data_IF_408212388350
#
_entry.id   IF_408212388350
#
_cell.length_a   1.000
_cell.length_b   1.000
_cell.length_c   1.000
_cell.angle_alpha   90.00
_cell.angle_beta   90.00
_cell.angle_gamma   90.00
#
_symmetry.space_group_name_H-M   'P 1'
#
loop_
_entity.id
_entity.type
_entity.pdbx_description
1 polymer ?
#
# COMPACT_ATOMS: atom_id res chain seq x y z
N UNK A 1 14.34 -9.28 14.78
CA UNK A 1 14.58 -8.90 13.08
C UNK A 1 13.45 -8.51 12.54
N UNK A 2 12.97 -7.86 11.36
CA UNK A 2 11.63 -7.73 10.97
C UNK A 2 12.72 -7.64 8.90
N UNK A 3 11.35 -8.25 8.13
CA UNK A 3 11.84 -8.55 6.47
C UNK A 3 11.59 -8.06 5.61
N UNK A 4 12.08 -7.96 4.41
CA UNK A 4 11.36 -6.85 3.25
C UNK A 4 10.57 -5.46 3.20
N UNK A 5 11.69 -4.89 4.07
CA UNK A 5 10.99 -3.23 4.84
C UNK A 5 11.13 -2.62 3.56
N UNK A 6 10.33 -1.68 3.12
CA UNK A 6 10.18 -0.48 2.10
C UNK A 6 10.22 0.61 2.88
N UNK A 7 11.38 1.06 1.83
CA UNK A 7 12.42 2.39 2.62
C UNK A 7 13.48 2.31 3.67
N UNK A 8 13.59 0.76 3.94
CA UNK A 8 14.39 0.78 5.41
C UNK A 8 15.98 1.14 5.20
N UNK A 9 16.53 1.00 3.66
CA UNK A 9 17.80 1.78 3.78
C UNK A 9 17.76 3.31 3.94
N UNK A 10 17.20 3.95 4.10
CA UNK A 10 17.22 5.03 3.71
C UNK A 10 16.31 6.01 4.32
N UNK A 11 15.22 5.27 5.06
CA UNK A 11 14.23 6.43 6.26
C UNK A 11 14.63 6.33 7.58
N UNK A 12 14.27 7.90 8.42
CA UNK A 12 14.99 8.30 9.07
C UNK A 12 13.99 7.80 10.73
N UNK A 13 12.82 7.57 10.04
CA UNK A 13 11.81 7.20 11.23
C UNK A 13 11.27 5.96 10.83
N UNK A 14 11.05 5.01 11.86
CA UNK A 14 10.16 3.72 11.20
C UNK A 14 9.39 2.90 12.44
N UNK A 15 8.21 3.16 12.40
CA UNK A 15 7.49 2.47 12.73
C UNK A 15 7.41 0.62 13.34
N UNK A 16 7.61 0.37 14.36
CA UNK A 16 8.01 -0.89 14.87
C UNK A 16 6.56 -1.53 16.02
N UNK A 17 6.59 -2.61 15.25
CA UNK A 17 5.52 -3.34 15.98
C UNK A 17 6.48 -4.54 16.77
N UNK A 18 6.30 -4.87 18.14
CA UNK A 18 6.44 -5.66 18.72
C UNK A 18 5.76 -6.28 20.09
N UNK A 19 6.18 -7.29 20.71
CA UNK A 19 5.47 -7.86 22.03
C UNK A 19 5.97 -7.01 22.94
N UNK A 20 5.63 -6.85 23.96
CA UNK A 20 5.96 -6.80 24.97
C UNK A 20 5.75 -7.94 25.90
N UNK A 21 6.12 -8.41 26.66
CA UNK A 21 6.05 -9.56 27.40
C UNK A 21 5.70 -11.34 27.56
N UNK A 22 5.70 -11.14 25.71
CA UNK A 22 5.82 -11.96 25.35
C UNK A 22 4.02 -11.82 24.11
N UNK A 23 3.22 -11.45 24.84
CA UNK A 23 2.20 -11.22 23.98
C UNK A 23 1.21 -9.34 23.33
N UNK A 24 1.51 -8.52 24.64
CA UNK A 24 1.12 -7.85 24.25
C UNK A 24 2.00 -6.79 23.42
N UNK A 25 0.97 -7.12 21.87
CA UNK A 25 1.64 -6.15 20.34
C UNK A 25 1.12 -5.19 20.40
N UNK A 26 2.60 -4.13 20.47
CA UNK A 26 2.50 -2.89 20.81
C UNK A 26 3.77 -2.36 19.52
N UNK A 27 3.35 -1.14 19.55
CA UNK A 27 4.33 0.31 18.73
C UNK A 27 5.03 0.76 18.87
N UNK A 28 6.06 1.14 18.45
CA UNK A 28 6.92 1.99 18.70
C UNK A 28 7.74 2.96 17.54
N UNK A 29 8.30 4.08 18.26
CA UNK A 29 8.95 4.94 17.11
C UNK A 29 10.38 4.78 17.40
N UNK A 30 10.95 4.15 16.09
CA UNK A 30 12.74 4.01 16.36
C UNK A 30 13.07 5.12 15.37
N UNK A 31 14.14 5.45 15.81
CA UNK A 31 15.12 6.32 14.74
C UNK A 31 16.38 5.62 14.19
N UNK A 32 16.83 6.45 12.99
CA UNK A 32 18.23 5.50 12.37
C UNK A 32 18.60 6.27 13.46
N UNK A 33 20.27 4.69 13.45
CA UNK A 33 21.06 5.42 14.51
C UNK A 33 21.22 4.97 16.01
N UNK A 34 19.54 4.30 16.41
CA UNK A 34 19.75 4.12 17.74
C UNK A 34 20.69 2.74 17.90
N UNK A 35 21.06 2.54 18.96
CA UNK A 35 21.93 1.90 19.64
C UNK A 35 21.29 0.07 19.34
N UNK A 36 21.87 -0.45 18.49
CA UNK A 36 21.67 -1.96 18.20
C UNK A 36 20.52 -2.22 17.58
N UNK A 37 19.81 -0.79 16.69
CA UNK A 37 19.24 -1.12 15.24
C UNK A 37 20.16 -1.08 14.04
N UNK A 38 20.07 -1.65 13.40
CA UNK A 38 20.63 -2.07 11.98
C UNK A 38 19.86 -2.01 10.83
N UNK A 39 20.08 -1.44 9.92
CA UNK A 39 19.56 -2.07 8.64
C UNK A 39 20.95 -3.20 7.56
N UNK A 40 20.17 -4.20 6.81
CA UNK A 40 20.41 -4.74 6.15
C UNK A 40 20.75 -4.46 5.07
N UNK A 41 21.79 -5.64 4.05
CA UNK A 41 21.59 -4.64 2.39
C UNK A 41 20.39 -4.61 1.64
N UNK A 42 20.27 -4.26 0.34
CA UNK A 42 19.46 -4.08 -0.28
C UNK A 42 18.64 -5.57 -1.01
N UNK A 43 18.24 -6.03 -1.13
CA UNK A 43 17.11 -7.12 -1.15
C UNK A 43 17.37 -7.16 -3.00
N UNK A 44 17.78 -8.27 -3.42
CA UNK A 44 17.62 -8.48 -5.06
C UNK A 44 16.09 -8.92 -5.24
N UNK A 45 15.45 -7.74 -5.78
CA UNK A 45 14.18 -8.18 -6.40
C UNK A 45 14.16 -8.26 -7.71
N UNK A 46 12.97 -9.05 -7.84
CA UNK A 46 12.26 -9.02 -9.71
C UNK A 46 12.36 -7.83 -10.32
N UNK A 47 11.49 -7.08 -9.21
CA UNK A 47 11.50 -5.51 -10.01
C UNK A 47 10.74 -4.33 -8.82
N UNK A 48 10.68 -3.11 -9.39
CA UNK A 48 10.79 -2.47 -8.72
C UNK A 48 11.96 -2.05 -7.47
N UNK A 49 12.75 -2.32 -8.30
CA UNK A 49 14.46 -1.52 -7.82
C UNK A 49 14.48 -0.41 -7.89
N UNK A 50 13.66 0.83 -8.00
CA UNK A 50 14.01 2.07 -7.31
C UNK A 50 13.31 2.55 -6.33
N UNK A 51 13.02 1.75 -5.76
CA UNK A 51 11.90 0.93 -4.06
C UNK A 51 13.20 0.93 -2.98
N UNK A 52 13.63 0.84 -2.04
CA UNK A 52 14.63 0.48 -1.55
C UNK A 52 13.93 -0.66 -0.60
N UNK A 53 14.49 -1.98 -0.53
CA UNK A 53 13.77 -3.10 0.43
C UNK A 53 14.95 -3.60 1.22
N UNK A 54 14.89 -3.99 2.62
CA UNK A 54 16.06 -4.46 3.21
C UNK A 54 15.42 -4.91 4.55
N UNK A 55 16.64 -5.67 4.98
CA UNK A 55 16.02 -6.18 6.13
C UNK A 55 16.47 -5.20 7.78
N UNK A 56 15.20 -5.33 8.89
CA UNK A 56 15.94 -4.73 10.11
C UNK A 56 15.86 -5.59 11.20
N UNK A 57 17.02 -5.27 11.57
CA UNK A 57 17.65 -5.89 12.82
C UNK A 57 17.95 -5.61 13.98
N UNK A 58 17.45 -6.12 15.13
CA UNK A 58 17.41 -5.82 16.52
C UNK A 58 18.24 -6.45 17.49
N UNK A 59 19.57 -5.74 18.19
CA UNK A 59 20.40 -6.64 19.26
C UNK A 59 20.34 -6.29 20.25
N UNK A 60 19.82 -5.85 21.42
CA UNK A 60 19.63 -5.09 22.44
C UNK A 60 19.16 -3.42 22.51
N UNK A 61 18.66 -3.25 21.24
CA UNK A 61 17.86 -2.18 21.23
C UNK A 61 17.29 -1.24 22.18
N UNK A 62 17.84 -0.77 22.64
CA UNK A 62 16.68 -0.15 23.88
C UNK A 62 15.92 1.35 23.28
N UNK A 63 14.96 1.33 23.49
CA UNK A 63 13.56 1.72 22.80
C UNK A 63 13.41 2.72 24.20
N UNK A 64 13.30 4.19 24.30
CA UNK A 64 12.61 5.17 25.27
C UNK A 64 11.05 4.55 25.45
N UNK A 65 10.48 4.47 26.71
CA UNK A 65 9.45 4.41 26.92
C UNK A 65 8.57 5.57 26.29
N UNK A 66 9.03 6.60 26.27
CA UNK A 66 8.13 7.70 25.10
C UNK A 66 8.31 7.58 23.72
N UNK A 67 9.13 6.41 23.17
CA UNK A 67 8.77 6.28 22.07
C UNK A 67 7.41 5.22 21.85
N UNK A 68 7.13 4.71 22.59
CA UNK A 68 5.61 4.28 22.99
C UNK A 68 4.81 4.76 21.92
N UNK A 69 4.08 4.19 20.43
CA UNK A 69 3.21 4.85 20.05
C UNK A 69 1.80 3.88 21.02
N UNK A 70 0.76 5.01 21.13
CA UNK A 70 -0.55 4.12 21.60
C UNK A 70 0.17 3.52 22.65
N UNK A 71 -1.42 3.04 23.01
CA UNK A 71 -1.29 1.88 24.25
C UNK A 71 -0.60 0.51 24.39
N UNK A 72 0.23 0.17 25.37
CA UNK A 72 0.54 -1.29 25.63
C UNK A 72 -0.61 -2.37 25.02
N UNK A 73 -0.03 -3.31 24.25
CA UNK A 73 -0.88 -4.03 23.69
C UNK A 73 -1.73 -3.98 22.58
N UNK A 74 -2.06 -2.63 22.11
CA UNK A 74 -3.19 -2.27 21.37
C UNK A 74 -2.65 -1.55 20.10
N UNK A 75 -0.77 -1.98 19.76
CA UNK A 75 -0.79 -1.84 18.05
C UNK A 75 -1.11 -2.18 17.25
N UNK A 76 -2.31 -3.10 17.14
CA UNK A 76 -3.13 -3.89 16.27
C UNK A 76 -3.97 -2.87 16.03
N UNK A 77 -4.61 -1.78 16.64
CA UNK A 77 -5.44 -0.84 15.95
C UNK A 77 -5.01 0.01 15.38
N UNK A 78 -3.61 0.23 15.63
CA UNK A 78 -2.49 0.96 14.59
C UNK A 78 -2.91 0.58 13.54
N UNK A 79 -2.17 -0.78 13.31
CA UNK A 79 -1.58 -1.81 12.47
C UNK A 79 -3.10 -1.93 11.27
N UNK A 80 -3.76 -1.73 11.78
CA UNK A 80 -5.38 -2.39 11.00
C UNK A 80 -5.76 -1.08 10.64
N UNK A 81 -5.82 0.25 11.50
CA UNK A 81 -6.17 1.58 10.18
C UNK A 81 -5.73 2.03 9.47
N UNK A 82 -4.02 1.45 9.17
CA UNK A 82 -3.08 2.21 8.31
C UNK A 82 -3.92 1.05 7.32
N UNK A 83 -3.28 -0.26 7.34
CA UNK A 83 -4.06 -1.46 6.27
C UNK A 83 -5.71 -1.06 5.38
N UNK A 84 -6.54 -0.35 6.09
CA UNK A 84 -7.77 -0.18 5.82
C UNK A 84 -7.54 1.06 4.60
N UNK A 85 -7.34 1.70 5.52
CA UNK A 85 -6.58 3.03 4.49
C UNK A 85 -6.02 2.68 3.07
N UNK A 86 -4.64 2.03 3.19
CA UNK A 86 -3.79 0.99 2.22
C UNK A 86 -4.49 0.65 1.30
N UNK A 87 -5.31 -0.23 1.22
CA UNK A 87 -6.20 -0.70 0.90
C UNK A 87 -6.98 -0.77 -0.40
N UNK A 88 -7.62 0.75 -0.24
CA UNK A 88 -8.30 1.86 -0.69
C UNK A 88 -7.14 2.47 -1.73
N UNK A 89 -5.87 2.74 -1.24
CA UNK A 89 -5.24 3.87 -1.47
C UNK A 89 -4.50 3.09 -2.92
N UNK A 90 -4.14 1.56 -2.81
CA UNK A 90 -3.88 0.88 -3.49
C UNK A 90 -4.57 0.21 -4.48
N UNK A 91 -5.88 0.11 -4.36
CA UNK A 91 -7.38 -0.02 -5.28
C UNK A 91 -7.23 1.42 -6.23
N UNK A 92 -7.36 2.51 -5.67
CA UNK A 92 -6.59 3.81 -6.92
C UNK A 92 -5.63 3.68 -7.63
N UNK A 93 -4.47 3.23 -6.94
CA UNK A 93 -3.43 3.19 -7.73
C UNK A 93 -3.42 1.78 -9.11
N UNK A 94 -3.96 0.94 -8.56
CA UNK A 94 -3.95 0.19 -9.55
C UNK A 94 -5.22 0.09 -10.49
N UNK A 95 -6.11 0.93 -10.75
CA UNK A 95 -6.89 1.54 -11.97
C UNK A 95 -6.47 2.30 -12.85
N UNK A 96 -6.02 3.50 -11.58
CA UNK A 96 -4.76 4.45 -12.74
C UNK A 96 -3.70 4.27 -13.57
N UNK A 97 -3.15 2.89 -13.43
CA UNK A 97 -2.40 2.27 -14.11
C UNK A 97 -3.55 1.26 -14.66
N UNK A 98 -4.14 0.36 -14.78
CA UNK A 98 -5.48 0.10 -15.88
C UNK A 98 -6.12 0.86 -16.82
N UNK A 99 -6.13 2.32 -16.25
CA UNK A 99 -6.68 3.19 -17.70
C UNK A 99 -5.59 3.57 -18.34
N UNK A 100 -3.78 3.83 -18.08
CA UNK A 100 -3.19 3.94 -18.35
C UNK A 100 -2.69 2.87 -19.60
N UNK A 101 -2.59 1.61 -19.24
CA UNK A 101 -2.37 0.53 -19.81
C UNK A 101 -3.38 -0.04 -20.94
N UNK A 102 -4.77 0.54 -20.94
CA UNK A 102 -5.49 0.61 -22.22
C UNK A 102 -5.58 1.29 -22.88
N UNK A 103 -4.88 2.57 -22.52
CA UNK A 103 -4.94 3.58 -23.78
C UNK A 103 -3.94 3.38 -24.56
N UNK A 104 -2.55 2.89 -23.28
CA UNK A 104 -1.73 2.39 -24.57
C UNK A 104 -1.73 1.25 -25.09
N UNK A 105 -2.53 0.11 -24.99
CA UNK A 105 -2.74 -0.89 -25.73
C UNK A 105 -4.08 -0.47 -26.91
N UNK A 106 -4.87 0.26 -26.83
CA UNK A 106 -5.72 0.83 -27.96
C UNK A 106 -4.26 1.62 -28.70
N UNK A 107 -3.31 2.25 -28.71
CA UNK A 107 -3.00 2.86 -29.56
C UNK A 107 -1.70 2.15 -30.07
N UNK A 108 -1.38 1.38 -29.52
CA UNK A 108 -0.54 0.45 -30.35
C UNK A 108 -1.34 -0.94 -30.90
N UNK A 109 -2.54 -1.30 -30.72
CA UNK A 109 -3.31 -2.11 -31.36
C UNK A 109 -4.11 -1.46 -32.63
N UNK A 110 -4.39 -0.23 -32.44
CA UNK A 110 -4.08 0.69 -34.27
C UNK A 110 -3.04 0.55 -35.00
N UNK A 111 -2.22 0.80 -34.59
CA UNK A 111 -0.70 0.63 -35.34
C UNK A 111 -0.60 -0.62 -35.59
N UNK A 112 -0.15 -1.22 -35.12
CA UNK A 112 -0.11 -2.90 -35.19
C UNK A 112 -0.65 -3.91 -36.34
N UNK A 113 0.15 -4.27 -37.25
CA UNK A 113 -0.75 -4.60 -38.37
C UNK A 113 0.01 -5.89 -38.59
N UNK A 114 -1.27 -7.07 -38.61
CA UNK A 114 -1.58 -8.53 -38.94
C UNK A 114 -1.84 -8.93 -40.26
N UNK A 115 -1.67 -10.19 -41.33
CA UNK A 115 -2.66 -10.37 -42.49
C UNK A 115 -3.25 -8.87 -42.97
N UNK A 116 -2.76 -7.84 -43.41
CA UNK A 116 -2.82 -6.57 -44.00
C UNK A 116 -3.74 -5.57 -43.45
N UNK A 117 -3.95 -5.84 -41.79
CA UNK A 117 -4.57 -4.84 -41.19
C UNK A 117 -4.34 -4.97 -39.95
N UNK A 118 -4.95 -3.60 -39.41
CA UNK A 118 -4.52 -3.07 -37.78
C UNK A 118 -5.35 -4.39 -37.25
N UNK A 119 -4.29 -4.45 -36.21
CA UNK A 119 -5.05 -5.56 -34.96
C UNK A 119 -5.62 -5.44 -34.38
N UNK A 120 -6.31 -3.73 -34.02
CA UNK A 120 -7.66 -3.45 -33.36
C UNK A 120 -9.09 -3.79 -34.64
N UNK A 121 -8.82 -4.60 -35.76
CA UNK A 121 -9.91 -4.66 -36.71
C UNK A 121 -10.12 -6.14 -36.10
N UNK A 122 -9.58 -7.20 -35.67
CA UNK A 122 -10.05 -8.46 -35.33
C UNK A 122 -11.10 -8.56 -34.14
N UNK A 123 -12.28 -9.51 -34.07
CA UNK A 123 -13.04 -9.46 -32.95
C UNK A 123 -12.55 -9.65 -31.60
N UNK A 124 -11.83 -10.86 -31.71
CA UNK A 124 -10.56 -11.48 -30.55
C UNK A 124 -10.44 -9.80 -29.90
N UNK A 125 -9.40 -9.62 -30.64
CA UNK A 125 -8.90 -7.66 -29.95
C UNK A 125 -10.14 -6.94 -29.38
N UNK A 126 -10.95 -6.45 -30.33
CA UNK A 126 -12.18 -5.61 -30.08
C UNK A 126 -12.68 -6.37 -28.90
N UNK A 127 -13.15 -7.66 -28.29
CA UNK A 127 -13.44 -8.27 -27.53
C UNK A 127 -12.51 -7.95 -25.96
N UNK A 128 -11.52 -8.20 -26.13
CA UNK A 128 -10.29 -7.78 -25.42
C UNK A 128 -10.46 -6.71 -24.56
N UNK A 129 -10.48 -5.59 -25.47
CA UNK A 129 -10.37 -4.25 -25.18
C UNK A 129 -11.36 -3.71 -24.23
N UNK A 130 -12.68 -3.86 -25.01
CA UNK A 130 -14.25 -3.93 -24.32
C UNK A 130 -14.42 -4.66 -22.41
N UNK A 131 -13.70 -5.58 -22.69
CA UNK A 131 -13.84 -6.52 -21.70
C UNK A 131 -12.92 -5.55 -20.21
N UNK A 132 -11.77 -5.28 -20.84
CA UNK A 132 -10.59 -4.02 -20.01
C UNK A 132 -11.53 -2.79 -19.79
N UNK A 133 -12.07 -2.28 -20.89
CA UNK A 133 -12.79 -0.96 -20.54
C UNK A 133 -13.79 -1.25 -19.64
N UNK A 134 -15.00 -2.35 -19.49
CA UNK A 134 -15.96 -2.55 -18.61
C UNK A 134 -15.29 -2.74 -17.43
N UNK A 135 -14.46 -3.64 -16.93
CA UNK A 135 -13.77 -4.11 -15.82
C UNK A 135 -12.79 -3.00 -15.26
N UNK A 136 -12.24 -1.52 -15.99
CA UNK A 136 -12.02 -0.77 -15.58
C UNK A 136 -13.25 0.17 -14.79
N UNK A 137 -14.19 0.48 -15.77
CA UNK A 137 -15.17 1.08 -15.64
C UNK A 137 -16.29 0.68 -14.01
N UNK A 138 -16.14 -0.82 -14.06
CA UNK A 138 -16.81 -1.02 -12.74
C UNK A 138 -16.01 -1.15 -11.46
N UNK A 139 -14.92 -1.31 -11.67
CA UNK A 139 -13.90 -1.03 -10.56
C UNK A 139 -13.71 0.61 -10.15
N UNK A 140 -13.42 1.62 -10.70
CA UNK A 140 -13.51 2.80 -10.27
C UNK A 140 -15.00 3.43 -10.17
N UNK A 141 -16.08 2.30 -10.06
CA UNK A 141 -17.26 3.26 -9.77
C UNK A 141 -17.64 2.58 -8.21
N UNK A 142 -17.10 1.44 -8.01
CA UNK A 142 -16.63 0.70 -6.75
C UNK A 142 -15.89 0.98 -6.06
N UNK A 143 -14.81 2.09 -6.44
CA UNK A 143 -13.93 2.27 -5.76
C UNK A 143 -14.57 3.68 -5.29
N UNK A 144 -14.88 4.72 -6.01
CA UNK A 144 -15.53 6.29 -5.12
C UNK A 144 -16.64 5.86 -4.67
N UNK A 145 -17.56 5.08 -4.93
CA UNK A 145 -18.29 4.57 -4.14
C UNK A 145 -18.27 4.04 -2.43
N UNK A 146 -16.73 3.57 -2.37
CA UNK A 146 -16.12 3.32 -1.14
C UNK A 146 -15.76 4.30 -0.37
N UNK A 147 -14.89 5.34 -1.19
CA UNK A 147 -14.71 6.35 -0.62
C UNK A 147 -15.18 7.40 -0.38
N UNK A 148 -16.73 7.27 -0.94
CA UNK A 148 -17.80 8.23 -0.28
C UNK A 148 -18.40 7.74 0.87
N UNK A 149 -18.49 6.21 1.08
CA UNK A 149 -19.12 5.56 1.93
C UNK A 149 -17.99 6.04 3.36
N UNK A 150 -16.57 6.44 3.13
CA UNK A 150 -15.60 6.56 3.89
C UNK A 150 -15.81 7.53 4.45
N UNK A 151 -15.58 9.06 3.40
CA UNK A 151 -15.87 9.94 3.60
C UNK A 151 -17.48 10.75 4.75
N UNK A 152 -18.65 9.78 4.69
CA UNK A 152 -19.57 9.81 5.21
C UNK A 152 -19.69 9.48 6.91
N UNK A 153 -18.47 8.27 6.48
CA UNK A 153 -18.52 7.59 8.27
C UNK A 153 -17.45 8.27 9.05
N UNK A 154 -16.41 9.06 8.25
CA UNK A 154 -15.89 9.65 9.03
C UNK A 154 -16.69 11.03 9.87
N UNK A 155 -17.19 11.32 8.59
CA UNK A 155 -18.07 13.07 9.04
C UNK A 155 -19.02 12.64 10.12
N UNK A 156 -19.92 11.53 9.92
CA UNK A 156 -20.91 10.89 11.40
C UNK A 156 -19.89 10.64 12.59
N UNK A 157 -18.78 10.51 12.68
CA UNK A 157 -18.31 9.90 14.01
C UNK A 157 -17.27 11.55 14.14
N UNK A 158 -17.06 12.39 13.43
CA UNK A 158 -16.31 13.52 13.99
C UNK A 158 -17.46 14.40 14.46
N UNK A 159 -18.69 14.29 13.81
CA UNK A 159 -20.12 14.61 14.53
C UNK A 159 -20.68 14.20 15.59
N UNK A 160 -20.01 12.94 15.89
CA UNK A 160 -20.25 12.12 17.06
C UNK A 160 -19.03 12.24 18.36
N UNK A 161 -18.09 13.35 17.91
CA UNK A 161 -16.99 13.95 18.97
C UNK A 161 -15.93 12.20 19.12
N UNK A 162 -16.10 11.42 18.65
CA UNK A 162 -15.54 10.37 17.64
C UNK A 162 -14.32 10.59 16.79
N UNK A 163 -12.98 9.98 17.31
CA UNK A 163 -11.72 9.72 15.78
C UNK A 163 -12.18 8.55 15.24
N UNK A 164 -11.39 9.28 14.08
CA UNK A 164 -11.37 8.20 13.00
C UNK A 164 -10.29 6.61 13.78
N UNK A 165 -9.75 6.78 14.71
CA UNK A 165 -9.29 5.96 15.68
C UNK A 165 -9.77 4.88 16.30
N UNK A 166 -10.67 5.42 16.76
CA UNK A 166 -12.46 4.92 17.86
C UNK A 166 -13.73 4.48 16.73
N UNK A 167 -13.15 4.28 15.65
CA UNK A 167 -14.19 3.61 14.63
C UNK A 167 -13.63 2.17 14.49
#
# INVERSE_FOLDING_TARGET
>A
QKCWITNGGFADVYTVFAKIDGDKFSAFILERGMEGFTQGPEEHKMGIKGSSTVQLYFQDCKVPVENLLGEVGKGHIIAFNILNIGRLKLCAAALGGAKMSLNDTIAYAKTREQFKTAIANFGAIKYKLAEMAIRIFVGETALYRTAKWVDDKETELEAAGKTFAEA
#
